data_IF_029732630495
#
_entry.id   IF_029732630495
#
_cell.length_a   1.000
_cell.length_b   1.000
_cell.length_c   1.000
_cell.angle_alpha   90.00
_cell.angle_beta   90.00
_cell.angle_gamma   90.00
#
_symmetry.space_group_name_H-M   'P 1'
#
loop_
_entity.id
_entity.type
_entity.pdbx_description
1 polymer ?
#
# COMPACT_ATOMS: atom_id res chain seq x y z
N UNK A 1 7.83 7.77 -6.41
CA UNK A 1 8.50 8.75 -6.29
C UNK A 1 10.06 9.13 -6.24
N UNK A 2 10.96 9.63 -7.24
CA UNK A 2 12.41 10.11 -6.13
C UNK A 2 13.12 11.03 -7.36
N UNK A 3 14.33 10.72 -6.64
CA UNK A 3 15.27 12.28 -6.84
C UNK A 3 16.49 11.13 -7.54
N UNK A 4 17.14 11.23 -9.01
CA UNK A 4 18.14 10.86 -9.44
C UNK A 4 19.26 11.59 -9.25
N UNK A 5 19.95 11.36 -8.92
CA UNK A 5 21.20 12.26 -8.84
C UNK A 5 23.44 11.60 -8.98
N UNK A 6 23.85 12.16 -9.80
CA UNK A 6 25.54 11.78 -9.99
C UNK A 6 26.53 12.79 -9.80
N UNK A 7 27.10 12.00 -8.93
CA UNK A 7 28.39 13.17 -8.44
C UNK A 7 27.77 14.40 -7.42
N UNK A 8 26.91 14.57 -6.95
CA UNK A 8 25.96 15.36 -6.16
C UNK A 8 25.31 16.13 -7.24
N UNK A 9 25.22 15.84 -8.23
CA UNK A 9 24.89 16.88 -9.24
C UNK A 9 23.37 15.94 -9.55
N UNK A 10 22.14 16.85 -10.09
CA UNK A 10 20.50 16.45 -10.71
C UNK A 10 20.67 15.76 -11.75
N UNK A 11 20.57 14.31 -12.45
CA UNK A 11 20.76 13.84 -13.38
C UNK A 11 19.16 14.04 -14.39
N UNK A 12 19.17 14.87 -15.41
CA UNK A 12 18.11 15.14 -16.42
C UNK A 12 18.05 14.28 -17.31
N UNK A 13 17.13 13.70 -17.20
CA UNK A 13 16.72 12.72 -18.35
C UNK A 13 16.78 10.95 -18.24
N UNK A 14 17.37 10.67 -17.42
CA UNK A 14 17.60 9.58 -16.39
C UNK A 14 16.14 8.93 -16.98
N UNK A 15 16.24 7.94 -17.45
CA UNK A 15 14.70 6.74 -17.93
C UNK A 15 14.82 5.83 -16.24
N UNK A 16 13.79 6.04 -16.00
CA UNK A 16 13.16 4.82 -15.19
C UNK A 16 11.82 3.77 -15.22
N UNK A 17 12.11 3.22 -14.97
CA UNK A 17 11.33 1.50 -15.58
C UNK A 17 10.85 0.42 -14.48
N UNK A 18 9.50 0.45 -14.26
CA UNK A 18 9.19 -0.26 -13.38
C UNK A 18 8.29 -1.41 -13.97
N UNK A 19 9.10 -2.38 -13.24
CA UNK A 19 8.20 -3.37 -13.75
C UNK A 19 7.50 -4.20 -12.97
N UNK A 20 6.02 -4.30 -12.61
CA UNK A 20 5.52 -5.67 -11.75
C UNK A 20 5.72 -6.86 -12.12
N UNK A 21 6.26 -7.75 -11.68
CA UNK A 21 6.49 -9.13 -11.51
C UNK A 21 5.45 -9.57 -11.78
N UNK A 22 4.52 -9.92 -11.15
CA UNK A 22 3.30 -10.72 -11.37
C UNK A 22 2.34 -10.84 -12.82
N UNK A 23 2.00 -9.20 -13.37
CA UNK A 23 1.80 -9.01 -14.34
C UNK A 23 2.70 -8.76 -15.36
N UNK A 24 3.86 -8.44 -15.34
CA UNK A 24 4.76 -8.26 -16.56
C UNK A 24 4.54 -6.55 -16.93
N UNK A 25 3.24 -5.63 -16.25
CA UNK A 25 3.35 -4.85 -16.54
C UNK A 25 4.10 -3.41 -16.63
N UNK A 26 4.55 -3.09 -17.92
CA UNK A 26 5.45 -1.91 -17.44
C UNK A 26 5.19 -0.58 -17.28
N UNK A 27 5.34 0.28 -15.91
CA UNK A 27 5.78 1.85 -16.26
C UNK A 27 7.13 2.47 -16.34
N UNK A 28 6.68 3.71 -16.81
CA UNK A 28 7.96 4.88 -17.42
C UNK A 28 7.91 6.15 -17.01
N UNK A 29 8.80 6.54 -16.68
CA UNK A 29 8.88 7.71 -16.36
C UNK A 29 10.66 8.35 -16.84
N UNK A 30 10.50 9.86 -16.64
CA UNK A 30 12.17 10.62 -17.43
C UNK A 30 12.01 11.29 -16.03
N UNK A 31 13.47 11.71 -15.75
CA UNK A 31 13.34 12.93 -14.64
C UNK A 31 13.39 14.05 -15.34
N UNK A 32 12.51 15.21 -14.51
CA UNK A 32 13.31 16.55 -14.73
C UNK A 32 13.99 17.25 -14.87
N UNK A 33 14.35 18.59 -14.65
CA UNK A 33 15.34 19.37 -14.56
C UNK A 33 15.93 19.67 -13.16
N UNK A 34 15.36 18.93 -12.12
CA UNK A 34 15.45 18.66 -10.86
C UNK A 34 16.42 17.47 -10.83
N UNK A 35 16.28 16.23 -11.37
CA UNK A 35 16.73 15.26 -11.28
C UNK A 35 15.12 14.33 -10.63
N UNK A 36 14.18 15.50 -10.64
CA UNK A 36 12.75 14.36 -9.56
C UNK A 36 12.31 13.70 -10.67
N UNK A 37 12.12 12.39 -10.43
CA UNK A 37 10.47 11.91 -11.51
C UNK A 37 8.90 11.33 -10.85
N UNK A 38 8.40 11.24 -11.03
CA UNK A 38 7.04 10.67 -10.50
C UNK A 38 6.20 9.37 -11.44
N UNK A 39 6.16 8.38 -11.26
CA UNK A 39 5.17 7.39 -11.77
C UNK A 39 3.68 7.37 -11.29
N UNK A 40 2.93 7.78 -11.94
CA UNK A 40 1.43 7.69 -11.48
C UNK A 40 0.67 6.80 -12.00
N UNK A 41 -0.26 6.11 -11.27
CA UNK A 41 -1.30 4.84 -11.86
C UNK A 41 -1.07 3.83 -11.76
N UNK A 42 -0.03 3.44 -11.44
CA UNK A 42 0.58 2.35 -10.52
C UNK A 42 -0.29 1.25 -9.85
N UNK A 43 -0.63 0.59 -10.17
CA UNK A 43 -1.26 -0.98 -8.97
C UNK A 43 -0.71 -0.69 -7.97
N UNK A 44 -1.43 -1.41 -6.64
CA UNK A 44 -1.03 -1.19 -5.42
C UNK A 44 -0.74 -2.79 -5.43
N UNK A 45 0.01 -3.51 -4.77
CA UNK A 45 1.12 -4.53 -4.23
C UNK A 45 2.20 -4.79 -4.60
N UNK A 46 2.89 -5.36 -5.59
CA UNK A 46 4.29 -5.89 -5.79
C UNK A 46 4.33 -7.18 -6.16
N UNK A 47 5.58 -8.12 -5.83
CA UNK A 47 7.03 -7.03 -6.33
C UNK A 47 7.01 -6.41 -7.35
N UNK A 48 7.54 -4.71 -7.36
CA UNK A 48 8.04 -4.44 -8.63
C UNK A 48 9.49 -4.58 -8.75
N UNK A 49 10.35 -4.47 -10.03
CA UNK A 49 11.69 -4.32 -10.52
C UNK A 49 11.36 -2.56 -10.69
N UNK A 50 12.43 -1.87 -10.24
CA UNK A 50 12.30 -0.70 -10.71
C UNK A 50 13.93 -0.46 -11.25
N UNK A 51 14.19 0.13 -12.16
CA UNK A 51 15.60 0.00 -12.66
C UNK A 51 15.50 1.43 -13.44
N UNK A 52 16.50 2.30 -12.95
CA UNK A 52 17.43 3.32 -12.65
C UNK A 52 18.47 3.56 -14.24
N UNK A 53 18.36 3.85 -15.34
CA UNK A 53 19.00 4.07 -16.63
C UNK A 53 19.77 5.10 -16.83
N UNK A 54 20.70 5.56 -17.11
CA UNK A 54 21.24 6.90 -17.56
C UNK A 54 22.53 6.44 -18.83
N UNK A 55 22.57 7.29 -19.77
CA UNK A 55 23.42 7.03 -20.21
C UNK A 55 25.33 7.12 -20.25
N UNK A 56 25.74 6.59 -20.18
CA UNK A 56 27.22 6.23 -19.28
C UNK A 56 27.54 6.47 -17.70
N UNK A 57 26.59 6.11 -17.13
CA UNK A 57 26.15 6.18 -15.98
C UNK A 57 25.86 4.35 -15.93
N UNK A 58 26.12 3.75 -14.55
CA UNK A 58 25.77 2.34 -14.11
C UNK A 58 24.33 2.66 -13.97
N UNK A 59 23.46 0.94 -14.21
CA UNK A 59 22.42 1.28 -14.14
C UNK A 59 22.25 0.56 -12.87
N UNK A 60 20.94 1.67 -12.14
CA UNK A 60 20.66 0.81 -11.06
C UNK A 60 19.44 0.70 -10.45
N UNK A 61 19.07 -0.59 -9.77
CA UNK A 61 18.07 -1.63 -9.95
C UNK A 61 17.77 -1.90 -8.44
N UNK A 62 16.61 -1.69 -8.06
CA UNK A 62 16.02 -1.69 -6.67
C UNK A 62 14.49 -3.20 -7.45
N UNK A 63 15.13 -3.91 -6.24
CA UNK A 63 14.40 -5.32 -6.29
C UNK A 63 12.84 -5.39 -5.01
N UNK A 64 11.64 -6.26 -5.44
CA UNK A 64 11.13 -6.24 -4.39
C UNK A 64 10.17 -4.92 -3.76
N UNK A 65 10.30 -4.17 -4.33
CA UNK A 65 9.68 -3.00 -4.71
C UNK A 65 8.05 -3.32 -3.74
N UNK A 66 7.12 -2.63 -3.13
CA UNK A 66 6.16 -3.00 -2.83
C UNK A 66 5.42 -1.87 -2.57
N UNK A 67 4.27 -1.36 -3.33
CA UNK A 67 3.46 0.02 -3.66
C UNK A 67 2.39 -0.39 -2.17
N UNK A 68 1.94 0.79 -1.61
CA UNK A 68 0.27 0.69 -0.88
C UNK A 68 -0.26 1.91 -1.69
N UNK A 69 -1.39 1.41 -0.66
CA UNK A 69 -2.84 2.33 -1.31
C UNK A 69 -2.30 3.83 -0.18
N UNK A 70 -2.18 4.68 -1.03
CA UNK A 70 -2.46 5.84 -0.66
C UNK A 70 -1.11 6.60 -0.47
N UNK A 71 -0.22 5.44 -0.61
CA UNK A 71 1.41 6.00 -0.55
C UNK A 71 2.09 6.22 -1.46
N UNK A 72 3.27 7.36 -1.32
CA UNK A 72 4.25 7.52 -2.10
C UNK A 72 5.85 6.94 -1.77
N UNK A 73 6.22 5.77 -2.34
CA UNK A 73 7.47 5.17 -2.02
C UNK A 73 8.12 5.86 -2.76
N UNK A 74 9.61 6.64 -2.02
CA UNK A 74 10.73 7.33 -2.24
C UNK A 74 11.51 6.47 -2.81
N UNK A 75 12.38 5.95 -4.17
CA UNK A 75 13.50 5.68 -4.69
C UNK A 75 14.60 6.22 -4.98
N UNK A 76 14.78 7.38 -4.02
CA UNK A 76 16.17 8.52 -4.45
C UNK A 76 17.33 7.51 -4.59
N UNK A 77 17.88 7.90 -5.44
CA UNK A 77 19.50 7.14 -5.93
C UNK A 77 20.19 8.25 -6.35
N UNK A 78 21.77 7.78 -5.91
CA UNK A 78 23.16 8.28 -7.06
C UNK A 78 23.18 7.38 -7.27
N UNK A 79 23.47 7.49 -8.87
CA UNK A 79 24.16 6.96 -10.24
C UNK A 79 25.63 6.96 -10.20
N UNK A 80 26.22 6.21 -10.20
CA UNK A 80 27.56 6.17 -10.32
C UNK A 80 28.11 5.94 -11.86
N UNK A 81 29.02 6.45 -12.39
CA UNK A 81 29.63 6.47 -13.56
C UNK A 81 30.23 4.74 -14.05
N UNK A 82 29.95 4.47 -15.11
CA UNK A 82 30.05 3.22 -15.64
C UNK A 82 31.82 2.68 -15.91
N UNK A 83 32.91 3.70 -15.31
CA UNK A 83 34.15 2.97 -15.02
C UNK A 83 34.79 2.86 -13.93
N UNK A 84 33.85 2.09 -12.96
CA UNK A 84 34.45 1.62 -11.66
C UNK A 84 33.62 0.49 -11.54
N UNK A 85 34.38 -0.43 -11.60
CA UNK A 85 34.09 -1.90 -10.95
C UNK A 85 33.69 -1.80 -9.60
N UNK A 86 32.19 -2.43 -9.03
CA UNK A 86 31.18 -2.01 -7.96
C UNK A 86 31.59 -3.26 -6.97
N UNK A 87 31.60 -2.87 -5.92
CA UNK A 87 31.18 -3.65 -4.47
C UNK A 87 29.77 -3.44 -4.88
N UNK A 88 28.71 -4.84 -4.78
CA UNK A 88 27.10 -4.82 -3.99
C UNK A 88 26.41 -3.83 -3.16
N UNK A 89 26.04 -2.85 -3.56
CA UNK A 89 25.73 -2.16 -2.28
C UNK A 89 24.19 -2.78 -2.22
N UNK A 90 24.20 -3.82 -1.20
CA UNK A 90 22.46 -4.17 -0.71
C UNK A 90 21.90 -2.71 -0.14
N UNK A 91 21.21 -1.94 -0.58
CA UNK A 91 20.23 -1.33 -0.24
C UNK A 91 18.98 -1.90 0.39
N UNK A 92 19.01 -2.14 2.05
CA UNK A 92 17.94 -2.52 2.54
C UNK A 92 16.97 -1.30 2.35
N UNK A 93 16.16 -0.99 2.18
CA UNK A 93 14.56 -0.21 2.18
C UNK A 93 14.44 -0.20 3.28
N UNK A 94 14.67 1.12 4.52
CA UNK A 94 14.03 1.55 5.53
C UNK A 94 12.81 1.86 4.99
N UNK A 95 11.66 1.52 5.68
CA UNK A 95 10.45 1.80 5.54
C UNK A 95 10.38 3.87 6.59
N UNK A 96 10.61 4.71 5.34
CA UNK A 96 10.56 5.43 5.63
C UNK A 96 9.18 6.25 6.22
N UNK A 97 9.42 6.64 6.87
CA UNK A 97 7.91 7.41 7.45
C UNK A 97 7.72 8.60 6.76
N UNK A 98 6.24 8.40 5.58
CA UNK A 98 5.88 9.48 4.76
C UNK A 98 5.18 10.34 5.69
N UNK A 99 6.32 11.39 5.22
CA UNK A 99 5.86 12.91 6.42
C UNK A 99 4.06 13.49 5.44
N UNK A 100 4.09 13.10 4.19
CA UNK A 100 2.93 13.86 3.97
C UNK A 100 1.83 12.60 4.21
N UNK A 101 1.52 11.42 5.54
CA UNK A 101 0.69 11.07 5.89
C UNK A 101 0.12 12.04 7.35
N UNK A 102 -1.13 11.83 7.07
CA UNK A 102 -1.58 12.74 8.26
C UNK A 102 -2.66 11.85 8.25
N UNK A 103 -2.60 11.35 10.00
CA UNK A 103 -3.49 10.38 10.49
C UNK A 103 -2.60 8.94 10.91
N UNK A 104 -3.31 8.15 11.47
CA UNK A 104 -2.98 6.62 12.33
C UNK A 104 -3.72 6.12 11.13
N UNK A 105 -2.76 5.46 9.81
CA UNK A 105 -2.93 4.66 9.14
C UNK A 105 -2.14 3.36 9.34
N UNK A 106 -2.82 2.03 8.92
CA UNK A 106 -1.85 0.97 8.99
C UNK A 106 -2.46 0.41 7.83
N UNK A 107 -1.48 -0.45 7.08
CA UNK A 107 -1.40 -1.35 5.79
C UNK A 107 -0.93 -2.69 6.11
N UNK A 108 -1.54 -3.55 6.00
CA UNK A 108 -1.30 -5.04 5.93
C UNK A 108 -1.35 -5.25 4.47
N UNK A 109 -0.11 -6.07 4.41
CA UNK A 109 -0.07 -6.83 2.90
C UNK A 109 -0.50 -8.40 3.75
N UNK A 110 -0.49 -9.09 2.01
CA UNK A 110 -0.91 -10.02 2.02
C UNK A 110 0.07 -11.32 2.44
N UNK A 111 1.19 -11.24 2.59
CA UNK A 111 2.46 -11.84 3.27
C UNK A 111 2.04 -12.25 5.18
N UNK A 112 1.75 -10.58 5.35
CA UNK A 112 1.39 -10.76 6.89
C UNK A 112 0.12 -11.09 7.00
N UNK A 113 -0.90 -11.11 6.16
CA UNK A 113 -2.45 -11.78 6.32
C UNK A 113 -1.65 -13.31 6.38
N UNK A 114 -1.09 -13.97 5.42
CA UNK A 114 -0.84 -15.32 5.38
C UNK A 114 -0.19 -15.94 6.53
N UNK A 115 0.74 -15.20 6.90
CA UNK A 115 1.80 -15.66 8.26
C UNK A 115 0.42 -15.69 9.19
N UNK A 116 -0.48 -14.52 9.69
CA UNK A 116 -1.33 -14.14 10.79
C UNK A 116 -2.05 -15.47 11.28
N UNK A 117 -1.91 -16.41 12.09
CA UNK A 117 -2.86 -16.98 13.00
C UNK A 117 -4.58 -16.41 13.22
N UNK A 118 -5.18 -16.86 12.22
CA UNK A 118 -6.43 -16.65 12.37
C UNK A 118 -7.48 -17.50 12.58
N UNK A 119 -8.78 -17.89 13.37
CA UNK A 119 -9.58 -18.69 14.10
C UNK A 119 -10.49 -18.72 12.66
N UNK A 120 -11.29 -17.49 12.56
CA UNK A 120 -12.54 -16.79 11.37
C UNK A 120 -11.86 -16.90 10.15
N UNK A 121 -10.58 -16.97 9.88
CA UNK A 121 -10.25 -16.12 8.47
C UNK A 121 -10.94 -14.89 8.06
N UNK A 122 -11.08 -14.28 9.29
CA UNK A 122 -11.87 -13.03 8.65
C UNK A 122 -11.37 -11.63 8.64
N UNK A 123 -12.01 -10.56 8.05
CA UNK A 123 -11.15 -9.23 8.20
C UNK A 123 -10.93 -8.85 9.64
N UNK A 124 -12.08 -9.39 10.43
CA UNK A 124 -12.22 -8.57 11.57
C UNK A 124 -11.10 -8.98 12.75
N UNK A 125 -10.29 -10.20 12.33
CA UNK A 125 -8.92 -10.56 12.91
C UNK A 125 -7.69 -9.87 12.41
N UNK A 126 -7.63 -9.52 11.40
CA UNK A 126 -6.78 -8.67 11.01
C UNK A 126 -6.29 -7.37 11.01
N UNK A 127 -7.87 -6.90 11.33
CA UNK A 127 -8.22 -5.64 11.50
C UNK A 127 -8.02 -5.50 13.73
N UNK A 128 -8.04 -6.18 14.02
CA UNK A 128 -7.12 -6.41 15.33
C UNK A 128 -5.79 -6.31 15.78
N UNK A 129 -5.16 -6.28 14.79
CA UNK A 129 -3.74 -6.00 14.48
C UNK A 129 -3.59 -4.05 14.91
N UNK A 130 -4.62 -3.55 14.61
CA UNK A 130 -4.55 -2.45 14.87
C UNK A 130 -4.75 -1.97 16.30
N UNK A 131 -4.07 -1.71 17.04
CA UNK A 131 -4.12 -1.15 18.59
C UNK A 131 -4.86 -0.28 19.01
N UNK A 132 -5.55 0.31 18.01
CA UNK A 132 -7.07 1.33 18.10
C UNK A 132 -8.27 0.96 17.89
N UNK A 133 -8.14 -0.30 17.32
CA UNK A 133 -9.15 -1.11 16.90
C UNK A 133 -10.06 -2.04 18.11
N UNK A 134 -10.73 -1.81 19.11
CA UNK A 134 -11.37 -2.87 20.26
C UNK A 134 -12.45 -3.98 19.40
N UNK A 135 -12.90 -5.04 19.66
CA UNK A 135 -13.90 -5.53 19.24
C UNK A 135 -14.74 -6.06 20.53
N UNK A 136 -15.62 -5.53 20.35
CA UNK A 136 -17.14 -6.23 21.57
C UNK A 136 -17.11 -7.88 21.09
N UNK A 137 -18.22 -8.30 22.71
CA UNK A 137 -18.23 -9.77 22.78
C UNK A 137 -19.70 -10.22 21.96
N UNK A 138 -19.94 -9.18 20.97
CA UNK A 138 -20.77 -9.20 19.70
C UNK A 138 -20.34 -8.81 18.08
N UNK A 139 -18.81 -8.97 18.45
CA UNK A 139 -18.01 -8.80 17.00
C UNK A 139 -17.89 -7.61 16.39
N UNK A 140 -18.85 -6.72 17.24
CA UNK A 140 -18.76 -5.21 16.65
C UNK A 140 -17.34 -4.63 16.78
N UNK A 141 -16.52 -4.38 15.92
CA UNK A 141 -15.30 -3.23 15.67
C UNK A 141 -16.34 -1.74 16.24
N UNK A 142 -15.07 -1.24 16.90
CA UNK A 142 -14.70 -0.04 17.40
C UNK A 142 -13.91 0.54 17.01
N UNK A 143 -13.26 1.78 16.77
CA UNK A 143 -12.34 2.40 16.66
C UNK A 143 -11.76 3.65 17.54
N UNK A 144 -10.76 3.22 18.33
CA UNK A 144 -11.07 4.26 19.61
C UNK A 144 -12.44 4.72 20.37
N UNK A 145 -12.88 4.00 20.58
CA UNK A 145 -14.05 3.71 21.13
C UNK A 145 -15.68 4.04 20.54
N UNK A 146 -15.24 4.48 19.18
CA UNK A 146 -16.74 5.47 18.44
C UNK A 146 -17.32 3.71 18.15
N UNK A 147 -18.97 3.98 18.26
CA UNK A 147 -19.94 3.14 17.55
C UNK A 147 -19.33 2.38 16.11
N UNK A 148 -19.46 1.06 15.66
CA UNK A 148 -19.18 0.48 14.88
C UNK A 148 -19.94 1.19 13.15
N UNK A 149 -21.37 1.39 13.73
CA UNK A 149 -21.96 2.82 12.47
C UNK A 149 -21.65 3.87 12.02
N UNK A 150 -20.50 4.15 12.64
CA UNK A 150 -19.60 5.00 12.20
C UNK A 150 -18.41 4.45 11.21
N UNK A 151 -18.16 3.20 11.41
CA UNK A 151 -17.18 2.77 10.47
C UNK A 151 -17.31 2.33 9.04
N UNK A 152 -16.66 2.64 7.85
CA UNK A 152 -16.85 2.50 6.74
C UNK A 152 -16.16 1.35 6.02
N UNK A 153 -16.62 0.53 5.44
CA UNK A 153 -15.97 -0.56 4.94
C UNK A 153 -15.99 -0.75 3.71
N UNK A 154 -14.56 -0.32 2.83
CA UNK A 154 -14.84 -0.96 1.37
C UNK A 154 -13.88 -1.80 0.99
N UNK A 155 -14.36 -2.19 -0.07
CA UNK A 155 -13.40 -3.35 -1.22
C UNK A 155 -13.38 -2.33 -2.53
N UNK A 156 -11.96 -2.28 -2.26
CA UNK A 156 -11.51 -1.84 -3.90
C UNK A 156 -11.89 -0.64 -3.93
N UNK A 157 -12.21 0.11 -3.00
CA UNK A 157 -12.31 1.99 -2.91
C UNK A 157 -14.12 1.83 -2.96
N UNK A 158 -15.00 1.06 -3.09
CA UNK A 158 -16.01 0.94 -3.26
C UNK A 158 -17.01 0.42 -1.54
N UNK A 159 -18.03 1.49 -1.36
CA UNK A 159 -18.17 1.13 0.22
C UNK A 159 -19.17 0.06 0.14
N UNK A 160 -19.37 -0.92 0.86
CA UNK A 160 -19.62 -2.13 1.34
C UNK A 160 -20.55 -1.76 2.46
N UNK A 161 -20.96 -0.84 3.22
CA UNK A 161 -21.57 -0.54 5.04
C UNK A 161 -22.49 -1.13 4.90
N UNK A 162 -22.84 -1.78 5.62
CA UNK A 162 -24.37 -1.96 6.54
C UNK A 162 -25.48 -1.14 6.38
N UNK A 163 -26.24 -0.59 5.70
CA UNK A 163 -26.63 0.95 5.67
C UNK A 163 -27.79 0.67 6.82
N UNK A 164 -27.96 -0.64 7.26
CA UNK A 164 -29.17 -0.63 8.44
C UNK A 164 -29.20 -0.97 9.70
N UNK A 165 -27.30 -1.21 9.78
CA UNK A 165 -26.75 -1.00 11.13
C UNK A 165 -27.41 -2.26 11.96
N UNK A 166 -27.78 -3.26 10.94
CA UNK A 166 -27.76 -4.71 11.89
C UNK A 166 -26.49 -5.51 11.88
N UNK A 167 -25.85 -5.60 11.15
CA UNK A 167 -24.08 -6.21 11.85
C UNK A 167 -23.44 -5.17 12.77
N UNK A 168 -23.26 -6.02 13.38
CA UNK A 168 -21.71 -6.13 14.14
C UNK A 168 -20.58 -5.58 13.68
N UNK A 169 -20.24 -6.51 12.53
CA UNK A 169 -18.56 -6.15 12.08
C UNK A 169 -18.79 -4.72 10.60
N UNK A 170 -20.24 -4.47 10.69
CA UNK A 170 -20.15 -3.39 9.49
C UNK A 170 -20.42 -3.26 8.29
N UNK A 171 -20.55 -4.56 8.14
CA UNK A 171 -20.65 -4.95 7.02
C UNK A 171 -22.00 -5.87 6.26
N UNK A 172 -22.39 -5.93 5.02
CA UNK A 172 -23.54 -6.25 4.56
C UNK A 172 -23.01 -8.09 4.18
N UNK A 173 -24.65 -8.71 5.51
CA UNK A 173 -24.69 -10.71 5.91
C UNK A 173 -23.86 -10.42 7.03
N UNK A 174 -23.25 -9.31 7.62
CA UNK A 174 -22.36 -9.94 9.01
C UNK A 174 -23.36 -10.49 9.75
N UNK A 175 -24.20 -10.47 10.31
CA UNK A 175 -24.98 -11.05 10.95
C UNK A 175 -25.49 -12.34 11.13
N UNK A 176 -25.71 -12.60 9.77
CA UNK A 176 -25.47 -14.28 9.49
C UNK A 176 -23.88 -14.96 9.33
N UNK A 177 -22.74 -13.79 9.70
CA UNK A 177 -21.91 -14.75 9.37
C UNK A 177 -20.44 -14.74 8.22
N UNK A 178 -21.71 -14.05 7.54
CA UNK A 178 -20.97 -14.44 5.79
C UNK A 178 -19.87 -13.11 5.59
N UNK A 179 -18.63 -13.36 4.97
CA UNK A 179 -17.72 -12.73 5.09
C UNK A 179 -18.06 -11.96 3.56
N UNK A 180 -17.81 -10.67 3.33
CA UNK A 180 -17.76 -10.05 1.81
C UNK A 180 -17.10 -10.69 0.73
N UNK A 181 -15.92 -10.74 1.60
CA UNK A 181 -14.57 -11.23 0.43
C UNK A 181 -13.97 -12.03 1.70
N UNK A 182 -13.51 -13.52 1.00
CA UNK A 182 -12.79 -14.08 1.26
C UNK A 182 -10.90 -13.77 1.54
N UNK A 183 -10.68 -13.98 2.55
CA UNK A 183 -9.03 -13.26 3.00
C UNK A 183 -8.06 -13.94 2.13
N UNK A 184 -8.44 -14.86 1.49
CA UNK A 184 -7.45 -15.35 0.10
C UNK A 184 -7.33 -14.70 -0.90
N UNK A 185 -8.25 -13.97 -1.61
CA UNK A 185 -8.68 -12.97 -2.41
C UNK A 185 -7.72 -11.57 -2.15
N UNK A 186 -8.01 -11.19 -0.73
CA UNK A 186 -7.41 -10.04 -0.42
C UNK A 186 -5.46 -10.23 -0.84
N UNK A 187 -5.44 -8.84 -1.15
CA UNK A 187 -3.65 -8.45 -1.50
C UNK A 187 -3.38 -7.73 -0.86
N UNK A 188 -3.92 -7.25 0.19
CA UNK A 188 -3.74 -5.59 1.18
C UNK A 188 -4.89 -5.32 1.50
N UNK A 189 -5.21 -5.08 3.13
CA UNK A 189 -5.89 -4.28 4.54
C UNK A 189 -5.06 -3.15 4.57
N UNK A 190 -6.08 -1.86 4.20
CA UNK A 190 -5.83 -0.80 4.98
C UNK A 190 -6.63 -0.50 5.95
N UNK A 191 -6.55 -0.02 6.87
CA UNK A 191 -6.39 0.13 8.07
C UNK A 191 -6.21 2.15 8.31
N UNK A 192 -7.23 3.03 8.53
CA UNK A 192 -7.44 4.44 8.41
C UNK A 192 -8.01 4.07 9.65
N UNK A 193 -7.58 5.14 10.67
CA UNK A 193 -8.09 5.75 12.33
C UNK A 193 -8.02 7.39 11.89
N UNK A 194 -9.28 7.88 12.10
CA UNK A 194 -9.53 9.45 11.63
C UNK A 194 -8.35 10.16 10.76
N UNK A 195 -8.63 10.22 9.26
CA UNK A 195 -7.92 10.14 8.25
C UNK A 195 -8.09 11.53 8.10
N UNK A 196 -7.26 12.24 7.50
CA UNK A 196 -6.84 13.69 7.48
C UNK A 196 -7.23 14.40 5.82
N UNK A 197 -7.59 12.84 5.29
CA UNK A 197 -7.28 13.24 3.54
C UNK A 197 -8.84 14.04 3.41
N UNK A 198 -8.78 14.80 2.50
CA UNK A 198 -9.81 15.13 2.43
C UNK A 198 -11.25 13.87 1.23
N UNK A 199 -9.90 13.30 0.47
CA UNK A 199 -10.73 12.17 -0.83
C UNK A 199 -11.33 10.92 0.44
N UNK A 200 -11.12 11.16 1.38
CA UNK A 200 -11.87 10.13 2.17
C UNK A 200 -13.18 10.72 3.34
N UNK A 201 -14.72 10.27 2.87
CA UNK A 201 -15.40 10.74 3.96
C UNK A 201 -16.12 10.24 4.08
N UNK A 202 -17.55 10.16 4.77
CA UNK A 202 -18.55 9.72 4.93
C UNK A 202 -17.97 8.77 6.18
N UNK A 203 -17.34 8.73 6.83
CA UNK A 203 -17.44 8.05 8.25
C UNK A 203 -16.77 9.16 9.35
N UNK A 204 -17.05 8.42 10.34
CA UNK A 204 -16.50 9.67 11.84
C UNK A 204 -15.96 8.82 12.76
N UNK A 205 -15.69 7.37 12.48
CA UNK A 205 -14.87 6.24 13.20
C UNK A 205 -13.63 5.84 12.23
N UNK A 206 -13.43 4.44 11.90
CA UNK A 206 -12.69 3.97 11.10
C UNK A 206 -12.65 3.68 9.68
N UNK A 207 -12.15 3.78 8.91
CA UNK A 207 -12.11 2.81 7.77
C UNK A 207 -11.18 1.95 7.34
N UNK A 208 -11.93 0.79 6.81
CA UNK A 208 -11.22 -0.23 6.36
C UNK A 208 -11.55 -0.28 5.18
N UNK A 209 -10.63 -0.39 4.33
CA UNK A 209 -10.31 -0.87 2.96
C UNK A 209 -9.76 -2.38 2.46
N UNK A 210 -10.41 -3.21 1.88
CA UNK A 210 -10.01 -4.33 1.36
C UNK A 210 -9.53 -4.59 0.07
N UNK A 211 -8.36 -4.50 -0.22
CA UNK A 211 -7.67 -4.31 -1.75
C UNK A 211 -7.81 -5.56 -2.28
N UNK A 212 -8.28 -6.21 -3.49
CA UNK A 212 -8.31 -7.66 -4.21
C UNK A 212 -7.55 -7.47 -4.85
N UNK A 213 -7.27 -9.50 -4.70
CA UNK A 213 -5.65 -9.54 -5.95
C UNK A 213 -6.65 -9.42 -7.14
N UNK A 214 -5.42 -8.18 -7.84
CA UNK A 214 -6.08 -8.44 -9.74
C UNK A 214 -5.66 -9.73 -9.87
N UNK A 215 -5.95 -10.60 -10.91
CA UNK A 215 -5.90 -11.82 -11.92
C UNK A 215 -4.24 -11.34 -12.63
N UNK A 216 -4.09 -12.70 -12.65
CA UNK A 216 -2.67 -12.63 -13.69
C UNK A 216 -3.07 -13.24 -14.77
N UNK A 217 -2.93 -12.87 -15.96
CA UNK A 217 -3.01 -13.60 -17.06
C UNK A 217 -1.27 -14.42 -17.14
N UNK A 218 -1.57 -15.47 -16.88
CA UNK A 218 -0.85 -16.53 -17.09
C UNK A 218 -1.00 -17.71 -18.21
#
# INVERSE_FOLDING_TARGET
SGKVMSQGEDVIGATITATHQPSGTIYRAVTNIDGRYTIQGMRVGGPYKVTVAYIGQKTKTFDNVMLRLGETEDLSCSLEDDSKELQEVVVKGSAGVNATKTGAAQSINSKQIADMPSITHGIADVARLNPQLTTTNSGAMSFAGTSNRYNSFMIDGAANNDVFGLSGDGTNGGRAGAQPVSMETIEQIQVNVAPFDVRQGGFTGGAINAITKSGTNV
#
